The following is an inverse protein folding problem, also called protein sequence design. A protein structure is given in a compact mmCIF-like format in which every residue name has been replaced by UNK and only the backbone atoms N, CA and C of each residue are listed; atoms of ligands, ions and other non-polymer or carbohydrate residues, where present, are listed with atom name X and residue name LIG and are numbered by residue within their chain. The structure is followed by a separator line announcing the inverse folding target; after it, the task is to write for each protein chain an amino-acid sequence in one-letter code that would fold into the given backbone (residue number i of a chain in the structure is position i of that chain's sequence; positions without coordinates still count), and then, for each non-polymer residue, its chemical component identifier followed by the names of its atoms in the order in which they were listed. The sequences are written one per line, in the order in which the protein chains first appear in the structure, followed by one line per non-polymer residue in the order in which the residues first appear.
data_IF_128201280546
#
_entry.id   IF_128201280546
#
_cell.length_a   1.000
_cell.length_b   1.000
_cell.length_c   1.000
_cell.angle_alpha   90.00
_cell.angle_beta   90.00
_cell.angle_gamma   90.00
#
_symmetry.space_group_name_H-M   'P 1'
#
loop_
_entity.id
_entity.type
_entity.pdbx_description
1 polymer ?
#
# COMPACT_ATOMS: atom_id res chain seq x y z
N UNK A 1 15.13 8.79 -15.99
CA UNK A 1 14.65 9.82 -15.74
C UNK A 1 12.51 10.49 -15.92
N UNK A 2 11.83 10.11 -15.65
CA UNK A 2 10.43 10.39 -15.45
C UNK A 2 10.23 10.82 -14.05
N UNK A 3 11.03 11.40 -13.15
CA UNK A 3 10.52 12.45 -12.36
C UNK A 3 10.85 13.52 -12.64
N UNK A 4 9.28 14.18 -12.89
CA UNK A 4 8.95 15.75 -13.21
C UNK A 4 9.38 16.72 -11.65
N UNK A 5 10.01 17.48 -12.32
CA UNK A 5 11.11 18.18 -10.67
C UNK A 5 10.19 18.79 -9.63
N UNK A 6 9.04 19.05 -10.32
CA UNK A 6 7.18 19.21 -9.04
C UNK A 6 6.82 17.69 -8.86
N UNK A 7 6.95 17.07 -8.96
CA UNK A 7 6.12 15.73 -8.52
C UNK A 7 7.39 15.62 -7.25
N UNK A 8 8.51 15.70 -7.74
CA UNK A 8 9.54 15.32 -6.57
C UNK A 8 9.78 16.31 -5.29
N UNK A 9 9.18 17.74 -5.70
CA UNK A 9 8.99 18.72 -4.34
C UNK A 9 7.56 18.78 -3.76
N UNK A 10 6.56 18.09 -4.83
CA UNK A 10 5.14 17.89 -3.61
C UNK A 10 5.34 16.42 -3.26
N UNK A 11 6.27 15.83 -3.26
CA UNK A 11 6.57 14.42 -2.84
C UNK A 11 7.84 14.81 -1.24
N UNK A 12 8.71 15.87 -1.32
CA UNK A 12 9.70 16.03 -0.02
C UNK A 12 8.62 16.94 1.07
N UNK A 13 7.32 17.54 0.60
CA UNK A 13 6.84 18.32 1.19
C UNK A 13 5.83 17.25 2.00
N UNK A 14 5.02 16.79 1.18
CA UNK A 14 4.57 15.51 2.17
C UNK A 14 5.82 15.21 3.22
N UNK A 15 6.60 14.53 3.00
CA UNK A 15 7.70 13.97 3.73
C UNK A 15 7.65 14.73 5.21
N UNK A 16 7.80 15.88 4.73
CA UNK A 16 7.90 17.15 5.81
C UNK A 16 6.71 16.92 6.80
N UNK A 17 5.40 17.13 6.07
CA UNK A 17 4.57 17.23 6.75
C UNK A 17 4.03 15.50 7.98
N UNK A 18 4.36 14.84 7.38
CA UNK A 18 4.19 13.43 8.07
C UNK A 18 5.03 13.46 9.56
N UNK A 19 5.73 14.38 10.20
CA UNK A 19 6.02 14.34 11.16
C UNK A 19 6.70 13.30 11.51
N UNK A 20 7.33 12.51 10.48
CA UNK A 20 7.93 10.54 11.18
C UNK A 20 9.24 11.62 11.51
N UNK A 21 9.34 10.98 12.66
CA UNK A 21 11.00 11.17 13.53
C UNK A 21 11.71 10.16 13.11
N UNK A 22 12.53 10.03 12.00
CA UNK A 22 13.31 9.16 11.70
C UNK A 22 14.51 9.04 12.27
N UNK A 23 14.97 8.38 13.09
CA UNK A 23 16.20 7.88 14.19
C UNK A 23 17.14 7.14 13.63
N UNK A 24 16.49 6.95 11.79
CA UNK A 24 17.88 5.94 11.25
C UNK A 24 17.93 6.20 9.91
N UNK A 25 18.82 6.42 8.72
CA UNK A 25 18.97 6.62 7.46
C UNK A 25 18.58 5.87 6.75
N UNK A 26 18.65 4.54 7.10
CA UNK A 26 17.80 3.28 6.38
C UNK A 26 16.43 3.14 6.29
N UNK A 27 15.99 3.48 7.42
CA UNK A 27 14.32 3.17 7.80
C UNK A 27 13.88 4.83 6.56
N UNK A 28 14.79 5.78 6.98
CA UNK A 28 13.89 6.87 5.68
C UNK A 28 13.80 6.21 4.21
N UNK A 29 14.72 5.82 4.07
CA UNK A 29 15.35 5.27 2.29
C UNK A 29 13.92 4.04 2.15
N UNK A 30 13.93 3.29 3.12
CA UNK A 30 12.87 2.00 2.87
C UNK A 30 11.38 3.11 2.93
N UNK A 31 10.75 3.90 3.68
CA UNK A 31 9.91 4.60 3.69
C UNK A 31 9.45 5.30 2.56
N UNK A 32 10.79 6.32 1.84
CA UNK A 32 10.54 6.87 0.75
C UNK A 32 10.36 6.33 -0.48
N UNK A 33 10.82 5.11 -0.71
CA UNK A 33 10.21 4.14 -1.62
C UNK A 33 8.87 3.77 -1.54
N UNK A 34 8.48 3.17 -0.50
CA UNK A 34 7.36 2.71 -0.38
C UNK A 34 6.16 4.02 -0.35
N UNK A 35 6.24 5.37 -0.13
CA UNK A 35 5.16 6.02 -0.45
C UNK A 35 5.44 6.48 -2.11
N UNK A 36 6.65 6.57 -2.57
CA UNK A 36 7.07 6.88 -4.04
C UNK A 36 6.03 5.45 -4.74
N UNK A 37 5.97 4.21 -4.43
CA UNK A 37 5.92 2.70 -4.96
C UNK A 37 4.24 3.40 -5.04
N UNK A 38 3.42 3.42 -3.85
CA UNK A 38 1.85 3.32 -3.74
C UNK A 38 1.50 4.38 -4.37
N UNK A 39 1.75 5.96 -4.32
CA UNK A 39 1.93 6.90 -5.36
C UNK A 39 1.62 6.54 -6.79
N UNK A 40 2.90 5.90 -7.67
CA UNK A 40 3.09 5.58 -8.83
C UNK A 40 1.84 4.41 -9.45
N UNK A 41 2.02 3.81 -8.42
CA UNK A 41 1.17 2.39 -8.63
C UNK A 41 -0.43 3.51 -8.34
N UNK A 42 -0.88 4.19 -7.87
CA UNK A 42 -1.98 5.16 -8.08
C UNK A 42 -2.27 5.74 -9.77
N UNK A 43 -1.09 6.35 -9.48
CA UNK A 43 -0.95 7.38 -10.74
C UNK A 43 -1.04 6.40 -12.16
N UNK A 44 -0.33 5.55 -12.24
CA UNK A 44 -0.41 4.98 -13.46
C UNK A 44 -1.41 3.67 -13.50
N UNK A 45 -2.63 3.92 -11.87
CA UNK A 45 -3.73 2.98 -12.42
C UNK A 45 -3.48 1.28 -12.76
N UNK A 46 -2.26 1.34 -11.82
CA UNK A 46 -1.41 -0.54 -11.94
C UNK A 46 -1.85 -1.17 -10.62
N UNK A 47 -2.62 -1.82 -10.38
CA UNK A 47 -2.77 -2.93 -9.09
C UNK A 47 -2.34 -3.72 -9.15
N UNK A 48 -1.47 -3.95 -10.77
CA UNK A 48 -0.34 -4.79 -10.67
C UNK A 48 1.18 -4.99 -9.93
N UNK A 49 1.24 -3.54 -9.52
CA UNK A 49 2.25 -3.16 -9.35
C UNK A 49 2.09 -2.79 -7.81
N UNK A 50 0.92 -2.60 -8.01
CA UNK A 50 1.02 -2.36 -6.18
C UNK A 50 0.98 -4.25 -5.51
N UNK A 51 0.21 -4.62 -5.65
CA UNK A 51 -0.24 -6.00 -5.38
C UNK A 51 1.62 -6.92 -5.18
N UNK A 52 2.13 -6.95 -6.47
CA UNK A 52 3.77 -7.66 -6.74
C UNK A 52 4.56 -6.73 -5.66
N UNK A 53 4.44 -5.80 -5.16
CA UNK A 53 5.02 -4.72 -4.03
C UNK A 53 4.42 -5.40 -2.65
N UNK A 54 3.68 -5.67 -2.50
CA UNK A 54 2.59 -6.06 -1.53
C UNK A 54 2.93 -7.47 -0.90
N UNK A 55 3.69 -8.64 -2.00
CA UNK A 55 3.93 -9.72 -1.81
C UNK A 55 5.41 -9.88 -1.98
N UNK A 56 6.24 -9.04 -2.62
CA UNK A 56 7.71 -8.50 -2.04
C UNK A 56 7.92 -8.31 -0.52
N UNK A 57 7.01 -7.57 -0.21
CA UNK A 57 7.37 -6.48 1.39
C UNK A 57 6.42 -7.70 2.72
N UNK A 58 5.48 -8.26 2.65
CA UNK A 58 5.27 -8.82 3.72
C UNK A 58 5.75 -10.33 4.24
N UNK A 59 6.49 -10.93 3.31
CA UNK A 59 7.18 -12.33 3.89
C UNK A 59 8.63 -11.38 4.74
N UNK A 60 8.97 -10.40 4.35
CA UNK A 60 9.84 -10.38 4.83
C UNK A 60 10.16 -8.91 6.37
N UNK A 61 8.61 -9.19 6.65
CA UNK A 61 8.11 -8.34 7.71
C UNK A 61 7.88 -9.87 8.63
N UNK A 62 7.25 -10.99 7.77
CA UNK A 62 7.31 -12.27 8.59
C UNK A 62 8.71 -13.19 8.98
N UNK A 63 9.86 -12.84 8.32
CA UNK A 63 10.71 -14.03 8.20
C UNK A 63 11.56 -13.03 10.04
N UNK A 64 11.36 -12.03 9.88
CA UNK A 64 12.23 -11.42 11.24
C UNK A 64 11.69 -11.80 12.74
N UNK A 65 12.35 -13.37 13.19
CA UNK A 65 12.10 -13.98 14.37
C UNK A 65 12.13 -12.86 15.62
N UNK A 66 12.03 -11.87 15.91
CA UNK A 66 11.95 -11.01 16.72
C UNK A 66 10.11 -11.36 17.16
N UNK A 67 9.68 -11.42 18.23
CA UNK A 67 8.39 -11.37 18.96
C UNK A 67 7.69 -10.43 18.98
N UNK A 68 8.44 -9.39 18.45
CA UNK A 68 7.21 -8.15 18.11
C UNK A 68 6.86 -7.60 16.54
N UNK A 69 7.48 -8.02 15.76
CA UNK A 69 6.88 -7.72 14.26
C UNK A 69 6.03 -8.53 13.66
N UNK A 70 4.73 -8.17 13.99
CA UNK A 70 3.82 -8.05 13.70
C UNK A 70 3.26 -7.53 12.12
N UNK A 71 2.77 -8.34 11.37
CA UNK A 71 2.51 -7.63 9.84
C UNK A 71 1.02 -6.32 9.88
N UNK A 72 0.70 -6.05 11.41
CA UNK A 72 -0.65 -5.15 11.59
C UNK A 72 0.09 -3.79 11.40
N UNK A 73 1.09 -3.44 11.96
CA UNK A 73 1.67 -2.00 11.85
C UNK A 73 2.49 -1.80 10.57
N UNK A 74 2.56 -2.75 9.56
CA UNK A 74 2.96 -2.58 8.09
C UNK A 74 1.33 -2.06 7.74
N UNK A 75 0.29 -2.63 7.59
CA UNK A 75 -0.96 -2.76 6.87
C UNK A 75 -1.41 -1.91 7.99
N UNK A 76 -1.34 -0.81 8.32
CA UNK A 76 -1.78 0.13 9.13
C UNK A 76 -1.07 1.42 8.93
N UNK A 77 0.53 1.40 8.98
CA UNK A 77 1.03 2.23 7.62
C UNK A 77 0.66 2.03 6.34
N UNK A 78 0.77 1.32 5.67
CA UNK A 78 -0.44 1.84 4.31
C UNK A 78 -1.63 1.84 4.15
N UNK A 79 -2.13 1.78 5.19
CA UNK A 79 -3.73 2.42 5.42
C UNK A 79 -3.63 4.12 5.57
N UNK A 80 -2.63 4.52 6.47
CA UNK A 80 -2.25 5.56 6.53
C UNK A 80 -1.48 6.75 5.33
N UNK A 81 -0.60 6.03 4.70
CA UNK A 81 -0.55 6.35 3.37
C UNK A 81 -1.16 6.48 2.56
N UNK A 82 -1.92 5.18 1.97
CA UNK A 82 -3.28 5.28 1.28
C UNK A 82 -4.00 6.22 1.66
N UNK A 83 -4.33 6.61 2.81
CA UNK A 83 -5.51 7.95 3.31
C UNK A 83 -4.69 9.83 3.07
N UNK A 84 -3.07 8.98 2.61
CA UNK A 84 -2.85 10.80 2.94
C UNK A 84 -2.89 10.87 1.48
N UNK A 85 -2.91 9.56 0.52
CA UNK A 85 -2.89 10.16 -1.18
C UNK A 85 -4.21 10.49 -1.48
N UNK A 86 -5.43 10.22 -0.46
CA UNK A 86 -6.73 10.52 -0.75
C UNK A 86 -6.76 12.19 -0.31
N UNK A 87 -5.97 13.20 -0.07
CA UNK A 87 -6.14 14.28 0.77
C UNK A 87 -6.46 14.80 -0.30
N UNK A 88 -6.85 16.32 -0.07
CA UNK A 88 -6.81 16.92 -0.59
C UNK A 88 -5.61 17.60 -1.98
N UNK A 89 -4.63 17.72 -1.23
CA UNK A 89 -3.31 18.27 -1.86
C UNK A 89 -3.26 17.13 -3.13
N UNK A 90 -3.43 15.51 -3.01
CA UNK A 90 -2.74 14.86 -3.92
C UNK A 90 -3.86 14.72 -5.06
N UNK A 91 -5.07 14.50 -4.26
CA UNK A 91 -6.40 14.36 -4.97
C UNK A 91 -6.49 14.99 -6.36
N UNK A 92 -5.68 16.01 -6.52
CA UNK A 92 -6.03 16.82 -8.07
C UNK A 92 -5.12 16.27 -9.33
N UNK A 93 -3.88 15.45 -8.97
CA UNK A 93 -2.88 14.45 -9.29
C UNK A 93 -3.52 13.32 -9.57
N UNK A 94 -3.88 12.54 -8.57
CA UNK A 94 -4.52 10.96 -8.72
C UNK A 94 -5.71 11.05 -9.04
N UNK A 95 -6.23 10.77 -10.30
CA UNK A 95 -7.47 10.63 -10.95
C UNK A 95 -7.75 8.51 -10.62
N UNK A 96 -8.23 8.60 -8.85
CA UNK A 96 -8.49 7.51 -8.71
C UNK A 96 -9.75 7.79 -7.40
N UNK A 97 -10.89 6.98 -7.91
CA UNK A 97 -12.37 7.25 -7.44
C UNK A 97 -11.60 6.90 -6.18
N UNK A 98 -11.11 5.28 -6.11
CA UNK A 98 -11.03 4.66 -4.73
C UNK A 98 -10.16 3.10 -4.86
N UNK A 99 -9.49 3.40 -3.78
CA UNK A 99 -8.78 2.13 -3.73
C UNK A 99 -9.08 1.14 -2.35
N UNK A 100 -9.15 -0.47 -3.04
CA UNK A 100 -9.52 -1.30 -2.15
C UNK A 100 -8.45 -3.03 -2.05
N UNK A 101 -8.00 -2.79 -0.89
CA UNK A 101 -6.92 -4.29 -0.75
C UNK A 101 -7.25 -4.99 -0.01
N UNK A 102 -7.44 -6.00 -0.40
CA UNK A 102 -7.90 -7.22 0.77
C UNK A 102 -6.61 -8.23 1.01
N UNK A 103 -6.32 -8.39 2.10
CA UNK A 103 -5.44 -9.70 2.68
C UNK A 103 -5.54 -10.81 3.45
N UNK A 104 -5.87 -11.72 3.12
CA UNK A 104 -6.94 -12.92 3.17
C UNK A 104 -5.75 -13.97 3.59
N UNK A 105 -5.40 -14.84 5.13
CA UNK A 105 -5.11 -15.77 5.13
C UNK A 105 -4.24 -16.29 6.99
N UNK A 106 -3.47 -16.71 7.14
CA UNK A 106 -2.92 -16.61 8.47
C UNK A 106 -2.34 -15.45 8.63
N UNK A 107 -2.85 -13.90 8.87
CA UNK A 107 -1.65 -13.11 9.52
C UNK A 107 -1.18 -13.16 10.76
N UNK A 108 -0.38 -12.85 10.57
CA UNK A 108 0.68 -13.19 12.23
C UNK A 108 0.95 -14.40 13.08
N UNK A 109 0.19 -15.46 11.90
CA UNK A 109 0.70 -16.61 12.86
C UNK A 109 -0.41 -17.38 13.31
N UNK A 110 -1.64 -16.12 13.43
CA UNK A 110 -3.01 -16.64 13.84
C UNK A 110 -3.82 -18.46 13.08
N UNK A 111 -3.71 -19.11 14.69
CA UNK A 111 -4.75 -20.54 14.09
C UNK A 111 -5.91 -20.19 13.03
N UNK A 112 -6.74 -19.21 13.26
CA UNK A 112 -7.80 -19.27 12.24
C UNK A 112 -7.47 -17.88 11.60
N UNK A 113 -7.68 -17.96 10.01
CA UNK A 113 -7.45 -17.51 8.65
C UNK A 113 -8.52 -16.24 9.13
N UNK A 114 -7.99 -14.99 8.87
CA UNK A 114 -8.50 -13.77 9.00
C UNK A 114 -8.37 -13.06 7.88
N UNK A 115 -9.36 -11.91 7.44
CA UNK A 115 -9.37 -10.58 6.34
C UNK A 115 -9.08 -9.77 6.80
N UNK A 116 -7.94 -8.93 6.20
CA UNK A 116 -7.45 -7.54 6.81
C UNK A 116 -8.07 -6.89 5.37
N UNK A 117 -9.01 -5.95 5.02
CA UNK A 117 -9.61 -5.08 4.32
C UNK A 117 -9.12 -3.30 4.57
N UNK A 118 -8.49 -2.64 3.77
CA UNK A 118 -7.77 -1.34 3.06
C UNK A 118 -9.36 -0.56 2.55
N UNK A 119 -10.08 0.19 3.15
CA UNK A 119 -10.55 0.86 1.45
C UNK A 119 -10.65 1.86 1.68
N UNK A 120 -10.71 3.27 0.57
CA UNK A 120 -10.41 4.54 0.80
C UNK A 120 -11.30 5.16 -0.58
N UNK A 121 -11.78 5.98 -0.26
CA UNK A 121 -12.55 6.48 -1.45
C UNK A 121 -14.18 6.16 -1.82
N UNK A 122 -14.15 5.99 -3.01
CA UNK A 122 -15.26 5.16 -3.74
C UNK A 122 -14.98 3.97 -4.00
N UNK A 123 -15.30 2.84 -3.39
CA UNK A 123 -14.93 1.40 -3.27
C UNK A 123 -16.12 0.65 -4.27
N UNK A 124 -16.76 0.46 -5.20
CA UNK A 124 -18.20 0.21 -5.21
C UNK A 124 -17.67 -0.69 -6.77
N UNK A 125 -17.68 -1.67 -6.62
CA UNK A 125 -16.80 -2.51 -7.64
C UNK A 125 -18.61 -3.35 -8.10
N UNK A 126 -19.67 -3.12 -8.26
CA UNK A 126 -20.56 -3.36 -9.02
C UNK A 126 -20.93 -2.38 -9.98
N UNK A 127 -20.80 -1.33 -9.65
CA UNK A 127 -21.10 -0.07 -11.03
C UNK A 127 -20.60 0.05 -12.09
N UNK A 128 -21.51 -0.35 -13.34
CA UNK A 128 -21.03 -0.87 -14.49
C UNK A 128 -20.10 1.05 -14.88
N UNK A 129 -20.53 2.22 -14.44
CA UNK A 129 -19.94 3.49 -14.81
C UNK A 129 -18.04 3.44 -14.33
N UNK A 130 -17.86 2.71 -13.20
CA UNK A 130 -16.60 2.45 -12.99
C UNK A 130 -15.52 1.73 -13.68
N UNK A 131 -14.41 2.21 -14.25
CA UNK A 131 -13.17 1.28 -14.29
C UNK A 131 -12.51 0.59 -13.31
N UNK A 132 -11.85 -0.27 -13.37
CA UNK A 132 -11.55 -0.82 -12.24
C UNK A 132 -10.28 -1.96 -12.90
N UNK A 133 -9.38 -1.52 -12.14
CA UNK A 133 -8.05 -2.32 -12.51
C UNK A 133 -7.70 -3.19 -11.35
N UNK A 134 -7.91 -4.35 -11.33
CA UNK A 134 -8.02 -5.73 -10.61
C UNK A 134 -6.77 -6.41 -10.78
N UNK A 135 -5.98 -6.83 -10.10
CA UNK A 135 -5.59 -7.66 -9.77
C UNK A 135 -5.07 -8.57 -8.22
N UNK A 136 -4.73 -10.20 -8.49
CA UNK A 136 -4.58 -10.91 -7.39
C UNK A 136 -3.20 -11.85 -6.83
N UNK A 137 -2.59 -12.00 -5.94
CA UNK A 137 -1.37 -12.70 -5.96
C UNK A 137 -1.10 -13.35 -4.96
N UNK A 138 -0.47 -14.78 -4.59
CA UNK A 138 -0.21 -15.42 -3.50
C UNK A 138 0.75 -15.07 -3.28
N UNK A 139 0.91 -14.77 -1.80
CA UNK A 139 2.56 -14.53 -0.88
C UNK A 139 2.39 -15.61 -0.19
N UNK A 140 3.83 -16.29 -0.29
CA UNK A 140 4.33 -16.93 0.40
C UNK A 140 4.96 -16.60 1.39
N UNK A 141 4.56 -17.25 2.67
CA UNK A 141 5.16 -16.75 4.27
C UNK A 141 5.13 -17.66 5.20
N UNK A 142 6.31 -17.60 5.91
CA UNK A 142 6.74 -18.70 7.22
C UNK A 142 5.10 -19.30 7.71
N UNK A 143 3.97 -18.84 7.70
CA UNK A 143 2.87 -18.89 8.03
C UNK A 143 2.11 -19.94 7.52
N UNK A 144 2.15 -19.65 6.35
CA UNK A 144 1.63 -20.15 5.07
C UNK A 144 1.26 -19.09 4.26
N UNK A 145 0.50 -19.54 2.96
CA UNK A 145 -0.27 -18.57 2.49
C UNK A 145 -1.05 -17.40 2.51
N UNK A 146 -0.72 -16.32 2.08
CA UNK A 146 -1.87 -15.26 2.18
C UNK A 146 -1.85 -14.76 1.00
N UNK A 147 -3.14 -14.94 0.57
CA UNK A 147 -3.74 -13.77 -0.87
C UNK A 147 -4.57 -12.95 -0.41
N UNK A 148 -3.37 -12.02 -1.52
CA UNK A 148 -3.66 -10.27 -2.04
C UNK A 148 -4.40 -10.20 -2.88
N UNK A 149 -5.22 -9.22 -2.96
CA UNK A 149 -5.96 -8.78 -4.02
C UNK A 149 -6.47 -7.72 -3.65
N UNK A 150 -5.90 -6.78 -4.85
CA UNK A 150 -6.02 -5.24 -4.98
C UNK A 150 -6.63 -4.46 -5.72
N UNK A 151 -7.99 -3.96 -5.86
CA UNK A 151 -8.48 -3.27 -6.46
C UNK A 151 -8.38 -1.81 -6.71
N UNK A 152 -7.94 -1.08 -8.09
CA UNK A 152 -8.03 0.48 -8.02
C UNK A 152 -9.03 0.50 -9.11
N UNK A 153 -9.74 2.20 -8.50
CA UNK A 153 -11.41 2.78 -8.84
C UNK A 153 -10.49 3.80 -9.87
N UNK A 154 -11.22 3.78 -10.80
CA UNK A 154 -11.38 5.64 -11.51
C UNK A 154 -11.94 5.48 -12.64
#
# INVERSE_FOLDING_TARGET
NIINKNQYAVFLKIFSHMGLSLRSPLSKYLRTKFICLVYHSLVYKSSLLLCRYLCFIIPRFCKKKRKNRKINPFLKSLKSVIQLMFSKYFAQHIQVKGVKIQVKGRINGSRRKRTYIIKKGQTSTQAFNNEISYYQEDCLTIFGILGIKVWIIY
#
